data_IF_341775386707
#
_entry.id   IF_341775386707
#
_cell.length_a   1.000
_cell.length_b   1.000
_cell.length_c   1.000
_cell.angle_alpha   90.00
_cell.angle_beta   90.00
_cell.angle_gamma   90.00
#
_symmetry.space_group_name_H-M   'P 1'
#
loop_
_entity.id
_entity.type
_entity.pdbx_description
1 polymer ?
#
# COMPACT_ATOMS: atom_id res chain seq x y z
N UNK A 1 94.13 -8.94 -69.81
CA UNK A 1 94.49 -8.91 -70.78
C UNK A 1 95.29 -7.81 -70.85
N UNK A 2 96.94 -8.49 -71.21
CA UNK A 2 97.67 -6.94 -70.99
C UNK A 2 97.54 -6.01 -72.83
N UNK A 3 97.34 -5.09 -71.77
CA UNK A 3 97.53 -3.51 -72.53
C UNK A 3 98.62 -3.80 -74.25
N UNK A 4 98.23 -3.45 -75.06
CA UNK A 4 99.00 -3.40 -75.89
C UNK A 4 100.02 -1.98 -76.30
N UNK A 5 101.08 -1.79 -75.53
CA UNK A 5 101.84 -0.23 -75.44
C UNK A 5 102.43 0.57 -77.04
N UNK A 6 101.29 1.20 -76.76
CA UNK A 6 101.66 2.38 -78.18
C UNK A 6 102.87 2.62 -78.49
N UNK A 7 103.07 2.21 -78.93
CA UNK A 7 104.80 2.63 -80.03
C UNK A 7 104.53 4.06 -80.51
N UNK A 8 104.90 5.15 -79.55
CA UNK A 8 105.56 6.41 -80.01
C UNK A 8 106.77 6.23 -81.23
N UNK A 9 106.88 7.55 -81.99
CA UNK A 9 107.39 7.85 -82.74
C UNK A 9 109.39 8.13 -81.61
N UNK A 10 109.21 8.30 -80.66
CA UNK A 10 110.32 9.08 -80.27
C UNK A 10 111.99 7.90 -79.73
N UNK A 11 112.98 8.32 -79.72
CA UNK A 11 114.04 7.46 -79.31
C UNK A 11 114.14 7.10 -77.63
N UNK A 12 114.09 5.91 -77.29
CA UNK A 12 114.22 5.71 -76.06
C UNK A 12 115.78 6.14 -75.43
N UNK A 13 115.75 6.65 -74.71
CA UNK A 13 116.82 6.68 -73.41
C UNK A 13 116.71 6.16 -71.71
N UNK A 14 118.41 6.22 -71.26
CA UNK A 14 117.75 5.35 -70.09
C UNK A 14 117.33 6.37 -69.08
N UNK A 15 117.13 7.64 -69.29
CA UNK A 15 116.49 9.07 -67.97
C UNK A 15 115.63 9.80 -68.72
N UNK A 16 114.17 9.29 -68.95
CA UNK A 16 113.55 10.24 -69.90
C UNK A 16 111.89 10.34 -69.35
N UNK A 17 111.09 10.89 -69.96
CA UNK A 17 109.83 10.76 -69.43
C UNK A 17 109.36 9.59 -69.57
N UNK A 18 107.81 9.12 -68.88
CA UNK A 18 107.02 7.90 -68.54
C UNK A 18 106.25 7.80 -70.50
N UNK A 19 106.74 7.00 -71.18
CA UNK A 19 106.15 6.92 -72.53
C UNK A 19 104.83 6.71 -72.55
N UNK A 20 103.99 6.26 -71.26
CA UNK A 20 102.48 6.46 -71.87
C UNK A 20 102.11 7.71 -71.37
N UNK A 21 102.73 8.57 -70.17
CA UNK A 21 101.92 9.48 -69.61
C UNK A 21 102.21 11.15 -71.22
N UNK A 22 103.67 10.11 -71.83
CA UNK A 22 103.96 10.95 -72.95
C UNK A 22 102.65 10.76 -74.21
N UNK A 23 102.47 9.50 -74.03
CA UNK A 23 101.55 9.42 -75.13
C UNK A 23 99.92 9.55 -74.80
N UNK A 24 99.87 9.38 -73.59
CA UNK A 24 98.68 10.11 -73.51
C UNK A 24 98.36 11.67 -73.68
N UNK A 25 99.40 12.45 -73.02
CA UNK A 25 99.86 13.77 -73.52
C UNK A 25 99.21 14.35 -74.97
N UNK A 26 100.17 13.40 -75.86
CA UNK A 26 99.96 13.99 -77.43
C UNK A 26 98.68 13.43 -77.74
N UNK A 27 97.95 12.18 -77.57
CA UNK A 27 96.43 12.01 -77.89
C UNK A 27 96.22 13.28 -77.04
N UNK A 28 96.20 13.89 -75.86
CA UNK A 28 94.49 15.05 -75.53
C UNK A 28 95.14 16.12 -76.48
N UNK A 29 96.72 16.65 -76.51
CA UNK A 29 96.87 17.37 -77.32
C UNK A 29 96.29 17.20 -79.24
N UNK A 30 96.59 15.94 -79.60
CA UNK A 30 95.64 15.76 -81.08
C UNK A 30 94.77 15.96 -80.89
N UNK A 31 93.65 15.58 -79.59
CA UNK A 31 91.89 15.86 -79.57
C UNK A 31 92.08 17.29 -79.36
N UNK A 32 93.00 17.90 -78.66
CA UNK A 32 92.45 19.72 -78.39
C UNK A 32 92.54 20.41 -79.91
N UNK A 33 93.23 19.84 -80.22
CA UNK A 33 93.54 20.26 -82.05
C UNK A 33 92.94 20.20 -82.98
N UNK A 34 92.35 19.04 -82.68
CA UNK A 34 90.86 18.39 -83.58
C UNK A 34 89.70 19.58 -83.08
N UNK A 35 89.48 19.51 -82.10
CA UNK A 35 88.25 20.44 -81.01
C UNK A 35 88.79 22.09 -81.65
N UNK A 36 90.02 22.21 -81.68
CA UNK A 36 90.32 23.67 -82.27
C UNK A 36 89.95 24.25 -83.61
N UNK A 37 90.53 22.78 -84.54
CA UNK A 37 90.13 22.82 -86.01
C UNK A 37 88.52 23.09 -86.12
N UNK A 38 88.02 21.77 -85.24
CA UNK A 38 86.30 22.40 -85.59
C UNK A 38 86.05 23.89 -85.50
N UNK A 39 85.95 24.05 -83.85
CA UNK A 39 86.07 25.16 -83.46
C UNK A 39 86.53 27.04 -84.37
N UNK A 40 87.29 26.45 -85.20
CA UNK A 40 87.81 27.43 -85.94
C UNK A 40 86.88 27.07 -87.64
N UNK A 41 86.41 26.15 -88.14
CA UNK A 41 85.38 25.75 -89.20
C UNK A 41 84.18 26.35 -89.05
N UNK A 42 83.88 25.98 -87.62
CA UNK A 42 82.44 26.47 -87.49
C UNK A 42 82.44 28.33 -87.21
N UNK A 43 83.70 28.55 -86.23
CA UNK A 43 83.49 30.06 -86.50
C UNK A 43 83.72 30.76 -87.47
N UNK A 44 83.93 30.47 -88.98
CA UNK A 44 84.61 30.44 -90.05
C UNK A 44 83.54 30.63 -90.70
N UNK A 45 82.52 29.36 -90.67
CA UNK A 45 81.07 29.64 -91.15
C UNK A 45 80.37 30.10 -90.86
N UNK A 46 80.18 30.33 -89.80
CA UNK A 46 79.30 31.58 -88.66
C UNK A 46 79.72 32.97 -89.60
N UNK A 47 81.19 33.32 -89.63
CA UNK A 47 81.46 34.79 -90.13
C UNK A 47 81.22 34.94 -91.54
N UNK A 48 80.73 33.50 -92.24
CA UNK A 48 80.74 33.60 -93.77
C UNK A 48 79.14 33.92 -93.73
N UNK A 49 78.31 33.31 -93.05
CA UNK A 49 77.30 33.87 -92.70
C UNK A 49 76.29 35.04 -92.23
N UNK A 50 77.19 35.48 -91.45
CA UNK A 50 76.39 36.83 -91.16
C UNK A 50 77.20 37.79 -91.85
N UNK A 51 78.16 37.41 -92.99
CA UNK A 51 78.40 38.41 -93.97
C UNK A 51 77.35 38.71 -95.35
N UNK A 52 76.95 37.13 -95.17
CA UNK A 52 75.77 36.99 -96.56
C UNK A 52 74.72 37.85 -95.81
N UNK A 53 74.18 37.67 -94.36
CA UNK A 53 73.41 38.31 -94.18
C UNK A 53 73.44 39.98 -93.94
N UNK A 54 74.60 40.16 -93.83
CA UNK A 54 74.91 41.90 -93.78
C UNK A 54 74.68 42.49 -95.01
N UNK A 55 74.92 41.79 -96.13
CA UNK A 55 75.21 42.31 -97.32
C UNK A 55 73.38 42.32 -97.60
N UNK A 56 72.56 41.47 -97.61
CA UNK A 56 71.25 41.17 -98.27
C UNK A 56 70.82 42.60 -97.10
N UNK A 57 71.23 42.53 -96.00
CA UNK A 57 70.50 43.38 -95.42
C UNK A 57 71.13 45.34 -95.83
N UNK A 58 71.99 45.24 -96.55
CA UNK A 58 72.25 46.47 -96.97
C UNK A 58 71.98 46.68 -98.08
N UNK A 59 71.57 45.33 -99.20
CA UNK A 59 70.59 45.60 -100.18
C UNK A 59 69.47 45.88 -100.23
N UNK A 60 68.48 45.36 -99.16
CA UNK A 60 67.49 46.17 -98.55
C UNK A 60 67.50 47.14 -97.88
N UNK A 61 68.43 47.75 -97.56
CA UNK A 61 68.38 48.83 -96.67
C UNK A 61 68.66 50.06 -98.21
N UNK A 62 69.21 49.41 -99.36
CA UNK A 62 69.66 50.10 -100.89
C UNK A 62 68.40 50.73 -101.32
N UNK A 63 68.11 49.58 -101.23
CA UNK A 63 66.19 49.50 -101.98
C UNK A 63 65.13 50.71 -101.54
N UNK A 64 65.00 49.89 -100.09
CA UNK A 64 64.12 50.91 -99.14
C UNK A 64 64.28 52.56 -99.32
N UNK A 65 65.65 52.46 -99.66
CA UNK A 65 66.65 54.24 -99.57
C UNK A 65 65.67 54.88 -100.54
N UNK A 66 66.44 53.87 -102.32
CA UNK A 66 65.56 54.18 -103.46
C UNK A 66 63.35 54.84 -103.02
N UNK A 67 63.36 54.12 -102.59
CA UNK A 67 61.73 53.71 -102.33
C UNK A 67 60.99 55.22 -101.18
N UNK A 68 61.80 55.49 -100.67
CA UNK A 68 61.80 56.86 -99.60
C UNK A 68 62.06 57.54 -100.10
N UNK A 69 63.21 57.71 -100.98
CA UNK A 69 63.87 58.79 -102.15
C UNK A 69 62.22 58.99 -103.21
N UNK A 70 61.81 58.23 -103.38
CA UNK A 70 60.72 58.53 -104.79
C UNK A 70 59.30 59.13 -104.33
N UNK A 71 58.87 58.72 -102.65
CA UNK A 71 58.03 58.97 -101.88
C UNK A 71 58.26 60.32 -100.83
N UNK A 72 59.32 60.67 -100.82
CA UNK A 72 59.55 62.35 -100.52
C UNK A 72 59.46 63.11 -101.71
N UNK A 73 59.87 63.14 -102.69
CA UNK A 73 59.69 63.97 -103.72
C UNK A 73 58.09 64.32 -103.84
N UNK A 74 57.31 65.38 -104.11
CA UNK A 74 55.84 66.37 -104.38
C UNK A 74 55.50 65.02 -105.74
N UNK A 75 54.89 64.44 -105.60
CA UNK A 75 54.29 63.49 -107.02
C UNK A 75 53.69 64.31 -107.57
N UNK A 76 54.70 64.61 -109.16
CA UNK A 76 53.75 65.85 -109.85
C UNK A 76 53.52 64.87 -111.08
N UNK A 77 53.22 63.38 -110.65
CA UNK A 77 52.75 62.21 -112.17
C UNK A 77 51.42 61.91 -111.04
N UNK A 78 50.13 61.79 -112.36
CA UNK A 78 49.52 60.55 -111.53
C UNK A 78 49.49 59.48 -110.80
N UNK A 79 50.57 58.49 -111.34
CA UNK A 79 50.98 57.01 -111.03
C UNK A 79 51.68 57.60 -109.65
N UNK A 80 52.64 58.35 -109.37
CA UNK A 80 52.88 58.39 -107.59
C UNK A 80 51.94 58.87 -106.74
N UNK A 81 50.83 59.26 -107.26
CA UNK A 81 49.75 59.87 -106.45
C UNK A 81 49.17 58.42 -106.22
N UNK A 82 49.09 57.70 -106.88
CA UNK A 82 47.89 56.57 -107.17
C UNK A 82 48.91 55.58 -105.48
N UNK A 83 50.02 55.46 -106.64
CA UNK A 83 51.10 54.46 -105.62
C UNK A 83 50.97 55.12 -104.11
N UNK A 84 51.41 56.23 -103.76
CA UNK A 84 51.48 57.03 -102.39
C UNK A 84 49.75 56.68 -102.16
N UNK A 85 48.87 56.50 -102.61
CA UNK A 85 47.64 56.48 -102.07
C UNK A 85 47.42 54.61 -101.78
N UNK A 86 48.20 53.78 -102.75
CA UNK A 86 47.63 52.26 -102.30
C UNK A 86 48.55 52.17 -100.98
N UNK A 87 49.95 52.29 -100.75
CA UNK A 87 50.45 52.41 -99.27
C UNK A 87 49.83 52.98 -98.33
N UNK A 88 48.57 53.94 -98.35
CA UNK A 88 48.63 54.33 -97.52
C UNK A 88 47.14 53.92 -97.01
N UNK A 89 46.27 53.46 -97.98
CA UNK A 89 45.35 52.54 -97.97
C UNK A 89 46.19 50.73 -97.29
N UNK A 90 47.02 50.47 -97.23
CA UNK A 90 48.01 49.48 -97.23
C UNK A 90 47.90 49.66 -95.36
N UNK A 91 48.50 50.93 -94.74
CA UNK A 91 49.02 50.94 -93.61
C UNK A 91 47.75 51.44 -93.40
N UNK A 92 46.78 51.88 -93.85
CA UNK A 92 45.76 52.25 -92.75
C UNK A 92 44.97 50.81 -92.66
N UNK A 93 45.00 49.78 -93.41
CA UNK A 93 44.68 48.22 -93.17
C UNK A 93 45.09 47.47 -92.28
N UNK A 94 46.45 47.65 -92.48
CA UNK A 94 47.30 47.22 -91.60
C UNK A 94 47.04 47.08 -89.87
N UNK A 95 47.27 48.99 -90.07
CA UNK A 95 46.60 49.54 -88.37
C UNK A 95 45.43 48.97 -87.98
N UNK A 96 44.18 48.70 -89.20
CA UNK A 96 43.19 48.43 -88.82
C UNK A 96 43.10 46.61 -88.15
N UNK A 97 44.12 46.53 -88.85
CA UNK A 97 44.47 44.88 -88.49
C UNK A 97 44.81 44.84 -87.11
N UNK A 98 45.86 45.36 -86.26
CA UNK A 98 46.50 45.55 -85.37
C UNK A 98 45.93 46.00 -84.19
N UNK A 99 44.71 46.91 -83.99
CA UNK A 99 43.75 47.44 -83.60
C UNK A 99 42.90 46.30 -83.52
N UNK A 100 42.17 45.80 -84.32
CA UNK A 100 41.23 44.76 -84.14
C UNK A 100 41.89 43.28 -83.40
N UNK A 101 43.11 42.98 -83.43
CA UNK A 101 43.96 42.03 -82.86
C UNK A 101 43.93 42.58 -81.79
N UNK A 102 44.54 43.64 -80.99
CA UNK A 102 44.98 44.16 -79.52
C UNK A 102 43.63 44.13 -79.30
N UNK A 103 42.24 44.74 -79.50
CA UNK A 103 41.21 44.59 -78.93
C UNK A 103 40.42 43.83 -78.48
N UNK A 104 40.77 42.19 -79.31
CA UNK A 104 40.15 40.82 -79.37
C UNK A 104 41.22 40.49 -78.08
N UNK A 105 42.44 40.51 -78.39
CA UNK A 105 43.23 40.32 -77.20
C UNK A 105 42.96 40.78 -75.75
N UNK A 106 42.66 42.41 -75.49
CA UNK A 106 42.33 43.00 -74.69
C UNK A 106 40.72 42.04 -74.05
N UNK A 107 39.82 41.87 -74.86
CA UNK A 107 38.74 41.14 -74.43
C UNK A 107 38.72 39.77 -74.45
N UNK A 108 39.91 39.30 -74.61
CA UNK A 108 39.90 37.56 -74.44
C UNK A 108 40.29 37.86 -73.01
N UNK A 109 41.20 38.76 -72.43
CA UNK A 109 42.03 39.10 -71.26
C UNK A 109 41.00 39.03 -70.12
N UNK A 110 40.14 40.16 -70.24
CA UNK A 110 39.19 40.97 -69.70
C UNK A 110 38.10 39.30 -69.16
N UNK A 111 37.83 38.41 -70.28
CA UNK A 111 37.06 37.24 -70.27
C UNK A 111 37.40 36.53 -69.44
N UNK A 112 38.61 36.31 -69.68
CA UNK A 112 39.39 35.13 -68.55
C UNK A 112 39.11 35.34 -67.19
N UNK A 113 39.96 36.94 -67.08
CA UNK A 113 40.01 37.27 -65.54
C UNK A 113 38.31 37.42 -65.21
N UNK A 114 37.20 37.84 -65.66
CA UNK A 114 36.08 37.82 -65.20
C UNK A 114 35.45 36.08 -64.76
N UNK A 115 35.96 35.53 -65.93
CA UNK A 115 35.66 33.23 -65.90
C UNK A 115 36.30 33.24 -64.53
N UNK A 116 37.40 33.69 -63.87
CA UNK A 116 37.99 33.30 -63.00
C UNK A 116 37.60 33.87 -61.57
N UNK A 117 37.55 34.95 -61.53
CA UNK A 117 36.59 35.45 -60.34
C UNK A 117 35.17 34.79 -60.55
N UNK A 118 34.59 34.45 -61.37
CA UNK A 118 33.02 33.84 -61.05
C UNK A 118 33.49 32.63 -61.01
N UNK A 119 34.18 31.98 -61.18
CA UNK A 119 34.43 30.32 -60.60
C UNK A 119 35.51 30.68 -59.37
N UNK A 120 35.87 31.36 -58.50
CA UNK A 120 36.17 31.75 -57.31
C UNK A 120 35.26 31.97 -56.65
N UNK A 121 34.24 32.93 -56.71
CA UNK A 121 33.00 33.43 -56.15
C UNK A 121 32.19 32.13 -56.38
N UNK A 122 31.86 31.28 -57.05
CA UNK A 122 31.48 30.23 -56.93
C UNK A 122 31.93 29.51 -55.96
N UNK A 123 33.46 29.08 -56.14
CA UNK A 123 33.98 27.75 -55.39
C UNK A 123 33.93 28.37 -54.08
N UNK A 124 33.96 30.05 -53.35
CA UNK A 124 34.09 29.97 -52.19
C UNK A 124 32.44 30.03 -51.35
N UNK A 125 31.63 30.54 -52.70
CA UNK A 125 30.45 30.27 -52.59
C UNK A 125 29.70 28.87 -51.76
N UNK A 126 30.18 27.73 -52.33
CA UNK A 126 29.93 26.34 -52.33
C UNK A 126 30.65 25.94 -51.55
N UNK A 127 31.65 26.92 -50.36
CA UNK A 127 32.68 26.48 -49.54
C UNK A 127 31.76 26.83 -48.28
N UNK A 128 31.38 27.79 -48.15
CA UNK A 128 30.68 28.65 -47.19
C UNK A 128 29.68 28.14 -46.97
N UNK A 129 28.67 27.65 -48.15
CA UNK A 129 27.40 26.88 -48.15
C UNK A 129 27.17 25.38 -47.73
N UNK A 130 28.82 24.92 -47.74
CA UNK A 130 28.93 23.47 -46.96
C UNK A 130 29.13 23.75 -45.56
N UNK A 131 30.23 24.93 -45.49
CA UNK A 131 30.16 25.02 -43.85
C UNK A 131 29.28 25.25 -42.92
N UNK A 132 28.07 25.98 -43.47
CA UNK A 132 27.12 26.46 -42.74
C UNK A 132 25.53 24.90 -42.73
N UNK A 133 26.07 24.40 -43.69
CA UNK A 133 25.30 23.26 -43.43
C UNK A 133 25.77 22.26 -42.65
N UNK A 134 27.60 21.89 -42.53
CA UNK A 134 28.05 21.18 -41.53
C UNK A 134 27.78 21.62 -40.07
N UNK A 135 27.78 22.86 -40.03
CA UNK A 135 27.61 23.60 -38.51
C UNK A 135 26.14 23.28 -38.07
N UNK A 136 25.09 23.55 -39.08
CA UNK A 136 23.80 23.58 -39.06
C UNK A 136 23.64 22.29 -38.31
N UNK A 137 23.79 21.10 -38.98
CA UNK A 137 24.17 19.37 -39.58
C UNK A 137 24.77 19.16 -37.66
N UNK A 138 25.76 19.89 -37.01
CA UNK A 138 25.75 19.79 -35.94
C UNK A 138 25.54 20.05 -34.74
N UNK A 139 24.68 21.27 -35.15
CA UNK A 139 23.75 21.83 -33.89
C UNK A 139 22.52 21.14 -34.06
N UNK A 140 22.14 20.98 -34.94
CA UNK A 140 20.82 19.84 -34.97
C UNK A 140 20.88 18.69 -34.18
N UNK A 141 22.30 18.01 -34.29
CA UNK A 141 22.24 16.98 -34.06
C UNK A 141 22.75 17.14 -32.68
N UNK A 142 23.23 18.16 -31.74
CA UNK A 142 23.65 18.24 -30.17
C UNK A 142 22.11 18.58 -29.47
N UNK A 143 21.66 19.73 -30.20
CA UNK A 143 19.73 19.89 -30.22
C UNK A 143 18.95 18.20 -29.49
N UNK A 144 19.34 17.35 -30.30
CA UNK A 144 18.25 16.92 -30.57
C UNK A 144 18.90 15.51 -29.50
N UNK A 145 19.77 15.25 -29.26
CA UNK A 145 21.28 14.16 -28.41
C UNK A 145 20.57 14.70 -27.09
N UNK A 146 20.48 16.04 -26.61
CA UNK A 146 20.30 16.98 -25.48
C UNK A 146 18.65 16.86 -25.31
N UNK A 147 17.62 16.90 -25.90
CA UNK A 147 16.74 16.54 -25.82
C UNK A 147 15.93 15.32 -25.63
N UNK A 148 17.04 14.36 -26.42
CA UNK A 148 16.56 12.93 -25.37
C UNK A 148 17.36 12.43 -24.79
N UNK A 149 18.16 13.57 -24.06
CA UNK A 149 18.81 13.02 -22.50
C UNK A 149 18.26 13.95 -21.54
N UNK A 150 17.39 14.83 -21.69
CA UNK A 150 16.09 15.50 -21.21
C UNK A 150 15.11 14.74 -21.04
N UNK A 151 14.88 14.11 -21.88
CA UNK A 151 13.74 13.09 -22.20
C UNK A 151 13.67 12.06 -20.71
N UNK A 152 14.95 11.52 -21.28
CA UNK A 152 15.50 10.33 -20.45
C UNK A 152 15.72 10.72 -18.87
N UNK A 153 16.19 11.71 -18.52
CA UNK A 153 16.24 12.10 -16.97
C UNK A 153 15.05 12.23 -16.60
N UNK A 154 13.60 13.23 -17.42
CA UNK A 154 12.00 13.09 -16.75
C UNK A 154 11.76 11.99 -16.68
N UNK A 155 11.69 10.65 -17.85
CA UNK A 155 11.39 9.79 -17.17
C UNK A 155 11.70 8.97 -16.17
N UNK A 156 12.88 9.22 -15.76
CA UNK A 156 13.54 8.60 -14.71
C UNK A 156 13.25 9.37 -13.17
N UNK A 157 13.18 10.48 -13.44
CA UNK A 157 12.62 10.81 -12.20
C UNK A 157 11.07 10.83 -12.01
N UNK A 158 10.61 11.04 -13.50
CA UNK A 158 9.10 10.75 -13.02
C UNK A 158 8.91 8.94 -12.04
N UNK A 159 9.79 8.10 -12.33
CA UNK A 159 9.55 6.85 -12.27
C UNK A 159 10.13 6.67 -10.58
N UNK A 160 10.91 7.44 -10.43
CA UNK A 160 11.30 7.50 -9.50
C UNK A 160 10.73 7.85 -8.20
N UNK A 161 9.61 9.11 -8.32
CA UNK A 161 8.86 9.46 -7.94
C UNK A 161 7.28 8.69 -7.40
N UNK A 162 7.40 7.89 -8.84
CA UNK A 162 6.32 7.15 -8.86
C UNK A 162 6.32 6.04 -8.02
N UNK A 163 7.56 5.17 -7.78
CA UNK A 163 7.75 4.46 -7.19
C UNK A 163 8.12 4.72 -5.81
N UNK A 164 8.42 6.26 -4.94
CA UNK A 164 8.36 6.52 -4.22
C UNK A 164 7.39 6.95 -3.28
N UNK A 165 6.00 7.35 -4.28
CA UNK A 165 4.71 7.77 -3.79
C UNK A 165 4.20 6.46 -3.02
N UNK A 166 4.41 5.60 -4.16
CA UNK A 166 3.20 3.96 -4.50
C UNK A 166 4.39 3.43 -2.70
N UNK A 167 5.37 3.79 -2.30
CA UNK A 167 6.39 2.92 -1.37
C UNK A 167 5.50 3.94 -0.09
N UNK A 168 5.04 5.35 -0.14
CA UNK A 168 4.84 6.15 0.93
C UNK A 168 3.11 6.10 1.01
N UNK A 169 1.85 5.40 -0.02
CA UNK A 169 0.78 4.85 0.16
C UNK A 169 1.06 3.41 0.99
N UNK A 170 1.94 2.36 0.38
CA UNK A 170 1.74 1.24 0.80
C UNK A 170 2.24 1.48 1.83
N UNK A 171 2.99 2.34 2.92
CA UNK A 171 3.68 2.27 4.41
C UNK A 171 2.33 3.25 5.18
N UNK A 172 1.63 4.23 4.84
CA UNK A 172 0.58 4.94 5.39
C UNK A 172 -0.91 3.93 5.22
N UNK A 173 -0.66 3.26 4.56
CA UNK A 173 -2.06 1.93 4.48
C UNK A 173 -1.77 1.27 5.62
N UNK A 174 -0.50 0.26 5.46
CA UNK A 174 0.35 -1.01 6.63
C UNK A 174 -0.11 0.08 7.88
N UNK A 175 0.48 0.99 8.12
CA UNK A 175 0.43 1.77 9.48
C UNK A 175 -1.38 1.83 10.09
N UNK A 176 -1.93 2.55 9.00
CA UNK A 176 -3.30 2.53 9.24
C UNK A 176 -3.88 1.05 9.20
N UNK A 177 -3.44 -0.18 8.85
CA UNK A 177 -4.26 -0.99 9.08
C UNK A 177 -3.80 -1.89 10.30
N UNK A 178 -2.37 -1.32 10.76
CA UNK A 178 -1.90 -1.78 12.27
C UNK A 178 -2.45 -1.12 13.52
N UNK A 179 -2.67 0.25 13.25
CA UNK A 179 -3.35 1.15 14.15
C UNK A 179 -4.99 0.67 14.41
N UNK A 180 -5.37 0.34 12.90
CA UNK A 180 -6.72 -0.10 13.02
C UNK A 180 -7.07 -1.25 13.38
N UNK A 181 -6.14 -2.39 13.60
CA UNK A 181 -5.84 -3.71 14.02
C UNK A 181 -6.48 -3.65 15.80
N UNK A 182 -5.44 -2.89 16.16
CA UNK A 182 -4.91 -3.07 17.56
C UNK A 182 -6.24 -2.11 17.61
N UNK A 183 -6.86 -0.79 17.32
CA UNK A 183 -8.29 -0.14 17.90
C UNK A 183 -8.94 -1.50 18.15
N UNK A 184 -9.32 -1.99 17.07
CA UNK A 184 -10.10 -2.97 16.86
C UNK A 184 -10.05 -4.15 18.18
N UNK A 185 -8.73 -4.67 18.45
CA UNK A 185 -8.36 -5.53 19.04
C UNK A 185 -8.74 -5.00 20.91
N UNK A 186 -8.00 -4.00 21.22
CA UNK A 186 -8.20 -3.24 22.39
C UNK A 186 -10.19 -2.73 22.62
N UNK A 187 -10.63 -2.76 21.69
CA UNK A 187 -12.05 -2.50 21.60
C UNK A 187 -13.18 -3.65 22.03
N UNK A 188 -12.35 -4.92 21.36
CA UNK A 188 -13.00 -6.26 21.75
C UNK A 188 -12.49 -6.74 23.20
N UNK A 189 -11.28 -6.61 23.72
CA UNK A 189 -10.63 -6.68 24.96
C UNK A 189 -11.67 -5.93 26.58
N UNK A 190 -11.90 -4.45 25.93
CA UNK A 190 -12.89 -3.91 26.63
C UNK A 190 -14.22 -4.48 26.32
N UNK A 191 -14.74 -4.82 25.58
CA UNK A 191 -16.24 -5.39 24.97
C UNK A 191 -16.70 -6.47 26.11
N UNK A 192 -15.08 -7.23 25.44
CA UNK A 192 -15.13 -8.68 26.57
C UNK A 192 -14.63 -8.64 28.41
N UNK A 193 -14.29 -7.47 28.54
CA UNK A 193 -14.22 -7.33 29.84
C UNK A 193 -15.76 -7.18 30.55
N UNK A 194 -16.42 -5.88 29.87
CA UNK A 194 -17.33 -5.05 29.96
C UNK A 194 -18.50 -6.79 30.02
N UNK A 195 -18.46 -7.55 29.31
CA UNK A 195 -19.17 -8.83 29.47
C UNK A 195 -19.31 -9.68 30.50
N UNK A 196 -17.78 -9.82 30.72
CA UNK A 196 -17.57 -10.48 31.83
C UNK A 196 -17.87 -10.13 33.39
N UNK A 197 -17.49 -8.64 33.44
CA UNK A 197 -18.20 -8.14 34.64
C UNK A 197 -19.67 -8.19 34.38
N UNK A 198 -20.33 -8.25 33.81
CA UNK A 198 -21.60 -8.69 33.91
C UNK A 198 -21.99 -9.55 33.76
N UNK A 199 -21.66 -10.72 33.47
CA UNK A 199 -22.03 -11.78 34.02
C UNK A 199 -21.24 -12.28 35.37
N UNK A 200 -20.44 -11.93 35.96
CA UNK A 200 -19.82 -11.59 37.58
C UNK A 200 -20.99 -11.02 38.28
N UNK A 201 -21.50 -9.83 38.08
CA UNK A 201 -22.90 -9.29 38.73
C UNK A 201 -24.05 -10.10 38.53
N UNK A 202 -24.40 -10.35 37.43
CA UNK A 202 -25.67 -11.89 37.11
C UNK A 202 -25.24 -12.12 38.25
N UNK A 203 -24.16 -13.66 38.00
CA UNK A 203 -24.15 -14.52 39.28
C UNK A 203 -23.91 -14.08 40.68
N UNK A 204 -23.60 -12.99 40.39
CA UNK A 204 -23.54 -12.58 42.47
C UNK A 204 -25.05 -12.48 42.37
N UNK A 205 -26.07 -11.89 41.89
CA UNK A 205 -27.60 -11.48 41.92
C UNK A 205 -28.15 -12.60 41.99
N UNK A 206 -27.93 -13.61 41.26
CA UNK A 206 -28.36 -14.91 41.37
C UNK A 206 -28.15 -15.64 42.66
N UNK A 207 -27.06 -15.43 42.90
CA UNK A 207 -26.35 -16.16 44.41
C UNK A 207 -26.95 -15.44 45.83
N UNK A 208 -27.16 -13.86 45.76
CA UNK A 208 -27.86 -13.57 46.25
C UNK A 208 -29.57 -13.65 46.75
N UNK A 209 -30.01 -13.35 45.06
CA UNK A 209 -31.58 -14.26 45.32
C UNK A 209 -31.55 -15.39 45.59
N UNK A 210 -30.46 -16.69 45.26
CA UNK A 210 -31.00 -17.67 45.92
C UNK A 210 -30.49 -17.89 47.55
N UNK A 211 -29.33 -17.08 48.11
CA UNK A 211 -29.46 -17.15 49.74
C UNK A 211 -30.86 -16.53 49.96
N UNK A 212 -31.36 -15.35 49.69
CA UNK A 212 -32.72 -14.30 50.33
C UNK A 212 -33.96 -15.84 49.91
N UNK A 213 -33.63 -16.16 49.22
CA UNK A 213 -34.97 -17.68 48.83
C UNK A 213 -34.71 -18.94 49.47
N UNK A 214 -33.46 -18.92 50.00
CA UNK A 214 -33.01 -20.44 50.94
C UNK A 214 -33.32 -19.76 52.54
N UNK A 215 -33.41 -18.60 52.59
CA UNK A 215 -33.50 -17.72 53.86
C UNK A 215 -35.08 -18.06 54.14
N UNK A 216 -35.43 -17.61 53.11
CA UNK A 216 -37.86 -17.48 53.34
C UNK A 216 -38.17 -18.62 54.04
N UNK A 217 -36.94 -19.84 52.78
CA UNK A 217 -37.75 -21.16 52.63
C UNK A 217 -36.88 -21.60 54.61
N UNK A 218 -36.32 -21.75 54.26
CA UNK A 218 -35.76 -22.06 56.30
C UNK A 218 -36.71 -21.10 57.13
N UNK A 219 -36.97 -19.82 56.79
CA UNK A 219 -38.14 -19.48 57.96
C UNK A 219 -39.24 -19.59 57.98
N UNK A 220 -40.24 -20.29 56.61
CA UNK A 220 -41.49 -20.39 56.33
C UNK A 220 -41.37 -22.09 56.89
N UNK A 221 -40.42 -22.78 56.79
CA UNK A 221 -40.25 -23.87 57.45
C UNK A 221 -40.19 -24.30 58.84
N UNK A 222 -39.36 -23.38 59.29
CA UNK A 222 -39.51 -22.73 61.01
C UNK A 222 -41.23 -22.35 61.36
N UNK A 223 -40.99 -21.73 60.68
CA UNK A 223 -43.21 -21.10 60.94
C UNK A 223 -43.95 -22.55 60.82
N UNK A 224 -43.64 -23.22 59.92
CA UNK A 224 -44.23 -24.34 60.26
C UNK A 224 -43.98 -25.38 60.73
N UNK A 225 -42.81 -25.45 61.17
CA UNK A 225 -42.78 -26.34 62.67
C UNK A 225 -43.33 -25.94 63.37
N UNK A 226 -42.85 -24.79 63.94
CA UNK A 226 -43.29 -23.97 65.71
C UNK A 226 -45.02 -23.82 65.27
N UNK A 227 -45.98 -23.96 63.98
CA UNK A 227 -47.05 -24.26 63.89
C UNK A 227 -47.57 -25.64 64.05
N UNK A 228 -46.64 -26.73 63.90
CA UNK A 228 -47.02 -28.34 64.10
C UNK A 228 -46.74 -28.69 65.33
N UNK A 229 -45.68 -27.75 66.15
CA UNK A 229 -45.53 -28.04 67.46
C UNK A 229 -46.15 -27.53 68.38
N UNK A 230 -47.07 -26.51 68.01
CA UNK A 230 -48.12 -25.61 68.99
C UNK A 230 -49.60 -26.24 68.67
N UNK A 231 -49.54 -27.24 67.27
CA UNK A 231 -50.77 -27.89 66.97
C UNK A 231 -50.85 -29.27 67.62
N UNK A 232 -49.54 -29.79 68.09
CA UNK A 232 -49.30 -31.24 68.69
C UNK A 232 -49.29 -30.66 70.27
N UNK A 233 -48.77 -29.63 70.77
CA UNK A 233 -49.00 -29.24 71.86
C UNK A 233 -50.50 -29.15 72.31
N UNK A 234 -51.26 -28.22 71.44
CA UNK A 234 -52.73 -28.33 71.52
C UNK A 234 -53.66 -29.70 71.62
N UNK A 235 -53.17 -30.36 70.61
CA UNK A 235 -53.93 -31.85 70.60
C UNK A 235 -53.39 -32.66 71.82
N UNK A 236 -52.55 -32.45 72.97
CA UNK A 236 -51.64 -33.03 73.53
C UNK A 236 -52.63 -32.27 74.90
N UNK A 237 -52.90 -30.92 74.66
CA UNK A 237 -53.71 -30.95 76.05
C UNK A 237 -55.00 -31.18 76.14
N UNK A 238 -55.32 -30.90 74.96
CA UNK A 238 -56.91 -31.90 74.55
C UNK A 238 -57.19 -33.07 74.78
N UNK A 239 -56.24 -33.96 74.34
CA UNK A 239 -56.00 -35.08 74.78
C UNK A 239 -56.18 -35.57 76.67
N UNK A 240 -54.91 -34.91 77.41
CA UNK A 240 -55.11 -34.57 78.32
C UNK A 240 -56.44 -33.96 78.99
N UNK A 241 -56.88 -33.26 78.64
CA UNK A 241 -58.48 -32.61 79.39
C UNK A 241 -59.15 -33.89 79.20
N UNK A 242 -59.23 -34.62 78.22
CA UNK A 242 -60.63 -35.47 77.17
C UNK A 242 -59.65 -37.19 78.52
N UNK A 243 -58.96 -37.47 78.99
CA UNK A 243 -58.26 -38.22 80.23
C UNK A 243 -58.56 -37.50 81.26
N UNK A 244 -58.35 -36.54 81.56
CA UNK A 244 -58.80 -36.31 82.92
C UNK A 244 -60.53 -36.14 83.02
N UNK A 245 -61.58 -35.90 82.23
CA UNK A 245 -62.72 -35.59 82.02
C UNK A 245 -63.49 -37.47 82.00
N UNK A 246 -62.12 -38.40 81.22
CA UNK A 246 -62.39 -39.60 81.47
C UNK A 246 -62.38 -40.17 82.93
N UNK A 247 -61.38 -39.49 83.82
CA UNK A 247 -60.79 -40.02 84.86
C UNK A 247 -61.79 -39.75 86.26
N UNK A 248 -62.40 -38.78 85.97
CA UNK A 248 -63.16 -38.05 86.71
C UNK A 248 -64.61 -38.53 86.52
N UNK A 249 -65.44 -38.76 85.29
CA UNK A 249 -66.20 -39.69 84.89
C UNK A 249 -66.04 -40.99 85.71
N UNK A 250 -65.04 -41.67 85.58
CA UNK A 250 -64.68 -42.86 85.80
C UNK A 250 -64.97 -43.23 87.67
N UNK A 251 -63.94 -42.21 88.12
CA UNK A 251 -64.11 -42.35 89.90
C UNK A 251 -65.49 -41.88 89.99
N UNK A 252 -66.16 -40.71 89.85
CA UNK A 252 -67.59 -40.41 89.51
C UNK A 252 -68.24 -41.66 89.99
N UNK A 253 -68.21 -42.58 88.63
CA UNK A 253 -68.28 -43.85 88.50
C UNK A 253 -68.38 -44.98 89.66
N UNK A 254 -67.35 -44.92 90.23
CA UNK A 254 -66.77 -45.69 91.65
C UNK A 254 -67.47 -44.92 92.35
N UNK A 255 -67.84 -43.55 92.76
CA UNK A 255 -67.93 -43.37 94.12
C UNK A 255 -69.51 -43.81 94.01
N UNK A 256 -70.53 -43.62 92.77
CA UNK A 256 -72.25 -44.41 92.49
C UNK A 256 -71.51 -45.61 92.98
N UNK A 257 -70.59 -46.43 92.59
CA UNK A 257 -70.60 -47.97 93.08
C UNK A 257 -70.34 -48.13 94.08
N UNK A 258 -69.68 -47.44 94.67
CA UNK A 258 -69.50 -47.47 96.31
C UNK A 258 -70.42 -47.31 97.28
N UNK A 259 -71.67 -46.01 96.41
CA UNK A 259 -72.68 -45.51 97.00
C UNK A 259 -73.74 -47.02 97.15
N UNK A 260 -74.03 -47.46 96.12
CA UNK A 260 -74.58 -48.51 96.25
C UNK A 260 -74.24 -49.97 96.61
N UNK A 261 -72.98 -50.22 96.83
CA UNK A 261 -72.68 -51.72 97.84
C UNK A 261 -72.67 -50.94 99.05
N UNK A 262 -72.84 -49.58 99.36
CA UNK A 262 -73.23 -49.26 101.19
C UNK A 262 -74.82 -49.42 101.21
N UNK A 263 -75.51 -49.19 100.55
CA UNK A 263 -77.05 -49.17 100.03
C UNK A 263 -77.51 -50.68 100.40
N UNK A 264 -76.94 -51.25 99.09
CA UNK A 264 -76.56 -53.24 99.21
C UNK A 264 -76.22 -53.54 100.90
N UNK A 265 -75.31 -53.29 101.80
CA UNK A 265 -74.79 -53.52 102.75
C UNK A 265 -75.42 -52.99 103.73
N UNK A 266 -76.38 -51.86 104.42
CA UNK A 266 -77.36 -51.49 104.75
C UNK A 266 -78.85 -52.15 104.85
N UNK A 267 -78.81 -52.97 103.39
CA UNK A 267 -80.29 -53.63 103.19
C UNK A 267 -79.96 -54.86 103.97
N UNK A 268 -78.67 -55.51 103.61
CA UNK A 268 -78.35 -56.85 104.59
C UNK A 268 -78.07 -56.60 105.68
N UNK A 269 -77.68 -55.29 106.44
CA UNK A 269 -77.93 -55.51 107.91
C UNK A 269 -79.53 -55.52 108.76
N UNK A 270 -80.24 -54.58 107.88
CA UNK A 270 -81.64 -54.64 108.56
C UNK A 270 -82.81 -56.36 108.47
N UNK A 271 -81.98 -56.59 107.24
CA UNK A 271 -82.79 -58.32 106.87
C UNK A 271 -81.69 -58.86 108.24
N UNK A 272 -80.76 -59.19 108.52
CA UNK A 272 -79.94 -59.29 109.94
C UNK A 272 -80.65 -58.98 110.79
N UNK A 273 -80.93 -57.74 111.45
CA UNK A 273 -81.58 -57.61 112.42
C UNK A 273 -82.86 -58.09 112.71
N UNK A 274 -83.77 -58.30 111.84
CA UNK A 274 -85.17 -58.64 111.19
C UNK A 274 -84.82 -60.44 111.70
N UNK A 275 -83.82 -60.69 111.58
CA UNK A 275 -83.55 -62.31 111.40
C UNK A 275 -83.21 -62.64 112.55
N UNK A 276 -82.28 -61.74 113.79
CA UNK A 276 -82.24 -61.87 115.11
C UNK A 276 -83.20 -61.41 116.10
N UNK A 277 -84.59 -60.64 115.72
CA UNK A 277 -85.61 -60.53 116.02
C UNK A 277 -86.72 -61.52 116.28
N UNK A 278 -86.76 -62.57 115.11
CA UNK A 278 -87.03 -63.74 115.10
C UNK A 278 -86.79 -64.94 115.56
N UNK A 279 -85.69 -64.92 116.16
CA UNK A 279 -84.83 -65.60 116.85
C UNK A 279 -85.03 -66.50 118.50
N UNK A 280 -85.35 -64.83 119.03
CA UNK A 280 -85.50 -65.13 120.26
C UNK A 280 -86.99 -65.46 121.04
N UNK A 281 -87.74 -65.78 120.38
CA UNK A 281 -89.55 -65.90 120.02
C UNK A 281 -90.03 -67.60 121.14
N UNK A 282 -88.96 -68.62 121.03
CA UNK A 282 -89.39 -69.28 121.87
C UNK A 282 -89.40 -69.76 123.54
N UNK A 283 -88.65 -68.62 124.32
CA UNK A 283 -88.48 -68.77 125.69
C UNK A 283 -89.17 -68.15 126.73
N UNK A 284 -89.87 -67.14 126.05
CA UNK A 284 -90.48 -66.10 126.56
C UNK A 284 -91.99 -66.38 126.83
N UNK A 285 -92.74 -67.65 125.96
CA UNK A 285 -93.72 -67.48 126.47
C UNK A 285 -94.71 -68.63 127.98
N UNK A 286 -93.44 -68.56 128.51
CA UNK A 286 -94.09 -68.93 129.70
C UNK A 286 -93.78 -68.76 131.56
N UNK A 287 -94.78 -67.45 131.10
CA UNK A 287 -95.53 -66.98 132.44
C UNK A 287 -96.49 -66.35 132.50
N UNK A 288 -97.39 -66.09 133.65
CA UNK A 288 -99.00 -66.23 133.27
C UNK A 288 -99.13 -64.83 133.68
N UNK A 289 -100.17 -63.81 133.58
CA UNK A 289 -102.08 -63.09 134.52
C UNK A 289 -100.96 -62.27 134.48
N UNK A 290 -102.21 -61.05 133.31
CA UNK A 290 -102.81 -59.70 134.38
C UNK A 290 -102.21 -58.53 134.25
N UNK A 291 -102.28 -57.70 132.97
CA UNK A 291 -102.95 -56.29 133.35
C UNK A 291 -102.70 -55.24 132.56
N UNK A 292 -103.40 -54.62 131.48
CA UNK A 292 -103.34 -53.00 131.55
C UNK A 292 -101.90 -52.12 130.76
N UNK A 293 -101.83 -51.31 129.98
CA UNK A 293 -102.44 -50.47 128.81
C UNK A 293 -101.47 -50.44 127.25
N UNK A 294 -101.90 -49.52 126.46
CA UNK A 294 -103.12 -49.09 125.66
C UNK A 294 -103.47 -49.33 124.22
N UNK A 295 -104.28 -49.38 123.51
CA UNK A 295 -105.10 -48.52 122.67
C UNK A 295 -104.28 -47.48 121.64
N UNK A 296 -104.33 -47.57 120.00
CA UNK A 296 -105.23 -46.69 119.24
C UNK A 296 -105.38 -47.14 118.19
N UNK A 297 -106.32 -46.94 116.89
CA UNK A 297 -107.38 -48.20 116.46
C UNK A 297 -107.16 -47.05 115.12
N UNK A 298 -107.22 -48.16 113.94
CA UNK A 298 -107.21 -47.80 112.52
C UNK A 298 -109.31 -48.07 112.10
N UNK A 299 -109.79 -47.00 112.52
CA UNK A 299 -110.99 -46.89 111.58
C UNK A 299 -111.54 -45.83 112.36
N UNK A 300 -112.40 -44.73 111.42
CA UNK A 300 -112.92 -43.47 112.05
C UNK A 300 -111.75 -42.88 112.42
N UNK A 301 -111.52 -41.12 112.08
CA UNK A 301 -112.74 -40.39 112.00
C UNK A 301 -112.96 -39.45 111.25
N UNK A 302 -114.02 -40.16 109.84
CA UNK A 302 -114.70 -38.73 108.99
C UNK A 302 -115.26 -37.72 110.05
N UNK A 303 -115.45 -38.33 111.36
CA UNK A 303 -116.14 -37.29 112.42
C UNK A 303 -115.12 -36.49 112.92
N UNK A 304 -113.50 -36.40 112.86
CA UNK A 304 -112.77 -35.45 113.29
C UNK A 304 -112.87 -34.71 111.69
N UNK A 305 -112.79 -34.63 110.71
CA UNK A 305 -113.44 -33.88 109.74
C UNK A 305 -114.31 -32.60 109.67
N UNK A 306 -115.83 -33.40 110.40
CA UNK A 306 -116.68 -32.75 110.69
C UNK A 306 -116.60 -32.17 112.17
N UNK A 307 -116.01 -31.74 112.69
CA UNK A 307 -115.36 -31.53 113.83
C UNK A 307 -114.40 -30.36 113.52
N UNK A 308 -113.68 -30.43 112.42
CA UNK A 308 -112.35 -29.46 112.07
C UNK A 308 -112.93 -28.76 111.19
N UNK A 309 -114.03 -29.04 110.23
CA UNK A 309 -114.22 -28.09 108.84
C UNK A 309 -115.43 -27.22 109.50
N UNK A 310 -115.21 -25.62 108.52
CA UNK A 310 -116.47 -25.15 108.36
C UNK A 310 -117.44 -25.22 107.87
N UNK A 311 -118.59 -25.40 107.60
CA UNK A 311 -119.62 -25.30 107.98
C UNK A 311 -120.14 -25.63 106.22
N UNK A 312 -119.56 -25.13 105.22
CA UNK A 312 -120.13 -24.68 103.92
C UNK A 312 -119.19 -26.08 102.76
N UNK A 313 -118.46 -27.20 103.63
CA UNK A 313 -117.76 -27.97 102.77
C UNK A 313 -117.75 -29.36 103.33
N UNK A 314 -118.89 -29.84 103.86
CA UNK A 314 -119.17 -31.44 104.44
C UNK A 314 -119.88 -32.24 102.99
N UNK A 315 -119.53 -33.84 103.11
CA UNK A 315 -119.75 -34.63 102.36
C UNK A 315 -120.61 -35.73 102.68
N UNK A 316 -121.63 -36.07 102.29
CA UNK A 316 -122.80 -36.86 102.85
C UNK A 316 -122.92 -38.36 102.22
N UNK A 317 -123.43 -39.08 103.43
CA UNK A 317 -123.40 -40.56 103.57
C UNK A 317 -124.46 -40.93 101.91
N UNK A 318 -124.21 -42.28 101.77
CA UNK A 318 -125.25 -42.98 101.38
C UNK A 318 -124.48 -44.71 100.82
N UNK A 319 -125.07 -45.75 102.07
CA UNK A 319 -125.80 -46.18 102.96
C UNK A 319 -126.80 -47.61 103.07
N UNK A 320 -126.76 -48.03 104.31
CA UNK A 320 -126.91 -49.98 104.56
C UNK A 320 -126.10 -50.68 104.33
N UNK A 321 -125.89 -51.89 105.17
CA UNK A 321 -126.00 -51.94 106.33
C UNK A 321 -126.08 -53.60 106.73
N UNK A 322 -125.31 -54.24 107.60
CA UNK A 322 -125.27 -54.34 108.65
C UNK A 322 -124.48 -54.58 109.91
#
# INVERSE_FOLDING_TARGET
MPGLARQLPFAIVMRGYDREQVADHLQRLDADLRVLAADRDAATANAHELAAHLEDARDEIAELRREVDKLSVPPTTAQGMSERLSRMLQLASDEASEMRAEAAAEAAETLSIARQEAADMRSSAAADAERVRGEARTAAKKLVDEAAARARQVKETAAANESESARLIAERTAAMEAEHTKTMQAAKDEARRVVEKAKAEVAELEAVSAAERRAERERHDAELADQRERALDEAAHIRQTALDIATERLDRSRELAQAADRTRQDIAANLGRLREELAELPELLAQPDDSEYSVLSDADDLDLLNSKLSPEARSPEARSNA
#
